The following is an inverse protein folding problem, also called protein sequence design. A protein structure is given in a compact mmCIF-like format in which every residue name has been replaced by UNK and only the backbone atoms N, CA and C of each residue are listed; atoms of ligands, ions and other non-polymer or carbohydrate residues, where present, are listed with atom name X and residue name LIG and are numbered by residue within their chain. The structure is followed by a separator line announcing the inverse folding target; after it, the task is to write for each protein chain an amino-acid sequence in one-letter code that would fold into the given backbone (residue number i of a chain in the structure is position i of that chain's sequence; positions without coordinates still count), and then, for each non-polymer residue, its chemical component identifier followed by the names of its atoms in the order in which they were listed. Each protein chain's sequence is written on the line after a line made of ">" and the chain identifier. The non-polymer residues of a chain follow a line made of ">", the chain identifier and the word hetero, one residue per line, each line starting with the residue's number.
data_IF_638974155948
#
_entry.id   IF_638974155948
#
_cell.length_a   1.000
_cell.length_b   1.000
_cell.length_c   1.000
_cell.angle_alpha   90.00
_cell.angle_beta   90.00
_cell.angle_gamma   90.00
#
_symmetry.space_group_name_H-M   'P 1'
#
loop_
_entity.id
_entity.type
_entity.pdbx_description
1 polymer ?
#
# COMPACT_ATOMS: atom_id res chain seq x y z
N UNK A 1 -11.57 12.78 3.23
CA UNK A 1 -12.57 13.89 2.23
C UNK A 1 -13.47 14.27 2.66
N UNK A 2 -13.92 15.42 2.39
CA UNK A 2 -15.32 16.23 3.13
C UNK A 2 -16.12 15.73 1.74
N UNK A 3 -17.15 15.47 2.28
CA UNK A 3 -18.75 15.65 1.21
C UNK A 3 -18.76 17.02 1.21
N UNK A 4 -18.09 18.40 1.39
CA UNK A 4 -18.37 19.49 1.20
C UNK A 4 -18.65 20.26 -0.01
N UNK A 5 -19.02 20.52 -0.71
CA UNK A 5 -18.78 21.34 -2.60
C UNK A 5 -17.52 21.87 -1.89
N UNK A 6 -17.49 23.15 -1.02
CA UNK A 6 -15.95 23.66 -0.58
C UNK A 6 -15.14 22.98 -0.67
N UNK A 7 -15.03 22.04 -0.79
CA UNK A 7 -13.49 20.99 -0.68
C UNK A 7 -12.66 21.40 0.72
N UNK A 8 -12.11 20.44 1.43
CA UNK A 8 -11.30 20.26 2.91
C UNK A 8 -10.25 20.77 2.34
N UNK A 9 -8.81 21.22 3.09
CA UNK A 9 -7.77 21.36 2.76
C UNK A 9 -7.38 19.76 3.99
N UNK A 10 -6.66 19.23 3.49
CA UNK A 10 -6.46 17.66 4.19
C UNK A 10 -4.78 18.43 4.20
N UNK A 11 -4.41 18.36 5.85
CA UNK A 11 -3.16 19.16 5.86
C UNK A 11 -2.98 17.55 6.56
N UNK A 12 -1.48 17.23 5.95
CA UNK A 12 -1.05 16.01 6.26
C UNK A 12 0.61 15.96 7.02
N UNK A 13 0.70 15.40 8.48
CA UNK A 13 2.28 15.03 9.28
C UNK A 13 2.72 15.28 8.19
N UNK A 14 4.45 15.10 8.74
CA UNK A 14 5.15 14.68 8.00
C UNK A 14 5.80 13.12 8.01
N UNK A 15 5.53 12.75 7.40
CA UNK A 15 5.66 10.96 7.26
C UNK A 15 7.20 10.88 6.12
N UNK A 16 7.71 9.73 5.88
CA UNK A 16 8.40 8.97 5.69
C UNK A 16 8.41 7.80 4.98
N UNK A 17 8.80 7.24 3.65
CA UNK A 17 8.53 6.22 3.10
C UNK A 17 9.98 5.68 3.72
N UNK A 18 9.64 4.39 3.93
CA UNK A 18 10.49 3.51 4.79
C UNK A 18 11.19 2.36 3.23
N UNK A 19 10.08 2.02 2.04
CA UNK A 19 10.75 1.22 1.46
C UNK A 19 11.48 2.24 0.24
N UNK A 20 12.45 1.49 0.02
CA UNK A 20 13.71 1.97 -0.97
C UNK A 20 13.40 2.13 -2.43
N UNK A 21 12.98 1.15 -2.93
CA UNK A 21 12.20 1.40 -4.39
C UNK A 21 10.97 1.14 -4.41
N UNK A 22 10.24 2.18 -4.14
CA UNK A 22 8.42 2.29 -3.51
C UNK A 22 7.89 2.28 -5.65
N UNK A 23 8.24 2.46 -6.69
CA UNK A 23 8.19 1.37 -7.69
C UNK A 23 8.75 1.16 -8.77
N UNK A 24 10.14 0.57 -8.09
CA UNK A 24 10.82 0.03 -9.10
C UNK A 24 11.15 -1.44 -8.41
N UNK A 25 10.32 -2.19 -8.93
CA UNK A 25 9.85 -3.65 -8.29
C UNK A 25 11.57 -4.71 -8.89
N UNK A 26 11.21 -4.18 -9.81
CA UNK A 26 12.62 -4.91 -10.27
C UNK A 26 14.25 -4.84 -10.03
N UNK A 27 14.08 -3.93 -9.09
CA UNK A 27 15.16 -3.42 -8.43
C UNK A 27 15.72 -4.45 -7.25
N UNK A 28 16.85 -4.65 -7.10
CA UNK A 28 17.40 -5.68 -5.62
C UNK A 28 16.59 -5.90 -4.37
N UNK A 29 16.37 -4.68 -3.99
CA UNK A 29 15.90 -4.59 -2.52
C UNK A 29 14.34 -5.31 -2.48
N UNK A 30 13.91 -5.47 -4.12
CA UNK A 30 12.86 -6.10 -3.96
C UNK A 30 12.98 -8.03 -4.51
N UNK A 31 13.30 -8.83 -3.24
CA UNK A 31 13.30 -10.05 -3.12
C UNK A 31 11.94 -10.73 -4.01
N UNK A 32 12.06 -11.48 -4.82
CA UNK A 32 11.24 -11.63 -5.85
C UNK A 32 10.95 -13.90 -5.44
N UNK A 33 10.00 -14.37 -5.12
CA UNK A 33 9.93 -15.90 -4.81
C UNK A 33 8.80 -16.24 -5.41
N UNK A 34 9.33 -17.22 -6.72
CA UNK A 34 8.25 -18.22 -6.91
C UNK A 34 7.69 -17.09 -8.28
N UNK A 35 8.03 -15.65 -8.31
CA UNK A 35 7.46 -14.39 -9.24
C UNK A 35 8.29 -13.58 -10.10
N UNK A 36 7.72 -12.86 -10.85
CA UNK A 36 8.66 -12.15 -11.87
C UNK A 36 7.61 -11.09 -11.58
N UNK A 37 8.35 -9.71 -12.48
CA UNK A 37 7.74 -8.80 -12.53
C UNK A 37 8.39 -8.03 -13.86
N UNK A 38 7.17 -7.10 -14.65
CA UNK A 38 7.39 -6.98 -16.01
C UNK A 38 7.11 -5.48 -15.78
N UNK A 39 7.87 -4.10 -16.22
CA UNK A 39 7.25 -2.45 -16.49
C UNK A 39 6.14 -2.09 -17.73
N UNK A 40 6.37 -1.14 -17.34
CA UNK A 40 5.51 -0.38 -18.34
C UNK A 40 3.97 -0.90 -18.81
N UNK A 41 2.78 -0.96 -17.46
CA UNK A 41 1.92 -1.49 -17.93
C UNK A 41 1.32 0.05 -17.35
N UNK A 42 -0.25 0.22 -17.65
CA UNK A 42 -1.09 0.96 -17.42
C UNK A 42 -1.25 1.00 -15.44
N UNK A 43 -0.89 2.22 -15.19
CA UNK A 43 -1.16 2.49 -13.69
C UNK A 43 -2.63 3.23 -13.56
N UNK A 44 -2.59 3.41 -12.32
CA UNK A 44 -3.31 4.59 -11.93
C UNK A 44 -3.26 5.85 -12.54
N UNK A 45 -4.56 6.46 -12.45
CA UNK A 45 -4.03 8.03 -13.78
C UNK A 45 -3.81 8.02 -15.44
N UNK A 46 -3.82 6.56 -15.58
CA UNK A 46 -3.52 6.77 -17.15
C UNK A 46 -1.67 6.31 -17.43
N UNK A 47 -1.16 6.67 -16.21
CA UNK A 47 0.44 6.58 -16.60
C UNK A 47 0.65 5.12 -16.98
N UNK A 48 1.77 5.31 -17.74
CA UNK A 48 2.50 4.04 -18.02
C UNK A 48 3.88 3.21 -16.50
N UNK A 49 3.56 3.35 -15.75
CA UNK A 49 4.54 3.13 -14.53
C UNK A 49 4.03 2.21 -13.75
N UNK A 50 3.02 1.31 -13.57
CA UNK A 50 2.59 -0.05 -13.18
C UNK A 50 3.27 -1.30 -13.34
N UNK A 51 2.97 -2.06 -12.75
CA UNK A 51 4.30 -3.29 -13.08
C UNK A 51 3.15 -4.29 -13.03
N UNK A 52 3.54 -5.45 -13.71
CA UNK A 52 2.52 -7.03 -14.11
C UNK A 52 3.48 -7.84 -13.05
N UNK A 53 3.13 -8.47 -11.86
CA UNK A 53 3.79 -8.98 -10.81
C UNK A 53 2.95 -10.66 -10.94
N UNK A 54 3.72 -11.74 -11.68
CA UNK A 54 3.09 -13.24 -12.03
C UNK A 54 4.13 -14.16 -11.33
N UNK A 55 3.14 -14.78 -10.61
CA UNK A 55 3.67 -15.97 -10.00
C UNK A 55 4.07 -17.07 -10.99
N UNK A 56 5.07 -18.16 -10.20
CA UNK A 56 5.19 -19.48 -11.28
C UNK A 56 5.23 -20.48 -10.58
N UNK A 57 4.68 -20.43 -9.47
CA UNK A 57 4.58 -21.75 -8.42
C UNK A 57 4.08 -20.91 -7.49
N UNK A 58 3.32 -21.92 -6.45
CA UNK A 58 2.72 -21.67 -5.40
C UNK A 58 3.80 -20.65 -4.14
N UNK A 59 2.85 -20.03 -3.56
CA UNK A 59 3.54 -19.15 -2.63
C UNK A 59 3.81 -18.13 -3.22
N UNK A 60 3.94 -17.66 -4.49
CA UNK A 60 4.86 -16.36 -5.11
C UNK A 60 4.27 -15.45 -4.59
N UNK A 61 5.49 -14.57 -4.04
CA UNK A 61 5.28 -13.11 -3.36
C UNK A 61 6.96 -12.64 -3.98
N UNK A 62 6.45 -11.30 -3.72
CA UNK A 62 7.61 -10.07 -3.88
C UNK A 62 7.64 -9.36 -2.21
N UNK A 63 8.67 -9.19 -1.96
CA UNK A 63 8.72 -8.76 -0.64
C UNK A 63 10.19 -7.54 -0.27
N UNK A 64 9.96 -6.57 0.67
CA UNK A 64 11.27 -5.38 0.51
C UNK A 64 11.46 -6.22 2.14
N UNK A 65 12.50 -6.15 2.89
CA UNK A 65 13.10 -6.25 4.19
C UNK A 65 13.60 -4.93 4.77
N UNK A 66 12.68 -4.54 5.26
CA UNK A 66 12.41 -3.32 6.47
C UNK A 66 12.44 -3.74 7.77
N UNK A 67 13.26 -3.61 8.62
CA UNK A 67 13.18 -3.85 10.21
C UNK A 67 12.59 -2.45 10.87
N UNK A 68 11.44 -2.77 11.43
CA UNK A 68 11.21 -1.81 12.48
C UNK A 68 10.32 -2.45 13.72
N UNK A 69 9.79 -1.45 14.52
CA UNK A 69 8.95 -1.59 15.72
C UNK A 69 7.50 -0.83 15.89
N UNK A 70 6.96 -0.94 16.27
CA UNK A 70 5.82 -0.41 17.14
C UNK A 70 4.82 -0.35 15.81
N UNK A 71 3.95 0.32 15.61
CA UNK A 71 2.83 0.86 14.71
C UNK A 71 3.31 1.16 13.38
N UNK A 72 3.14 0.01 12.06
CA UNK A 72 3.84 0.86 10.96
C UNK A 72 2.02 -0.01 9.97
N UNK A 73 2.37 0.92 8.72
CA UNK A 73 1.33 1.00 7.70
C UNK A 73 1.85 0.72 6.28
N UNK A 74 1.37 -0.24 5.89
CA UNK A 74 2.02 -0.72 4.62
C UNK A 74 1.13 -0.53 3.78
N UNK A 75 1.50 0.13 2.56
CA UNK A 75 0.26 0.28 1.55
C UNK A 75 0.62 0.38 0.02
N UNK A 76 0.06 -0.55 -0.93
CA UNK A 76 0.07 -0.50 -2.40
C UNK A 76 -0.82 -0.82 -3.23
N UNK A 77 -0.73 0.10 -4.63
CA UNK A 77 -1.63 0.44 -5.57
C UNK A 77 -1.84 -1.07 -6.17
N UNK A 78 -2.91 -1.71 -6.23
CA UNK A 78 -3.25 -2.78 -6.79
C UNK A 78 -4.41 -2.78 -7.89
N UNK A 79 -4.16 -3.79 -8.84
CA UNK A 79 -5.68 -4.29 -9.73
C UNK A 79 -5.20 -5.70 -10.11
N UNK A 80 -6.60 -5.82 -10.65
CA UNK A 80 -6.59 -7.57 -10.56
C UNK A 80 -5.91 -7.62 -12.38
N UNK A 81 -5.53 -8.78 -12.53
CA UNK A 81 -4.81 -9.05 -14.03
C UNK A 81 -5.75 -10.26 -13.59
N UNK A 82 -4.85 -11.45 -14.22
CA UNK A 82 -5.74 -12.79 -14.51
C UNK A 82 -6.02 -13.68 -13.25
N UNK A 83 -5.51 -12.65 -12.07
CA UNK A 83 -6.07 -13.42 -10.79
C UNK A 83 -7.14 -12.36 -9.59
N UNK A 84 -7.78 -12.16 -9.17
CA UNK A 84 -8.76 -11.46 -8.56
C UNK A 84 -8.66 -10.85 -7.07
N UNK A 85 -7.93 -11.24 -6.51
CA UNK A 85 -7.38 -11.24 -5.16
C UNK A 85 -5.78 -11.02 -4.91
N UNK A 86 -5.48 -10.30 -3.50
CA UNK A 86 -4.14 -10.15 -3.15
C UNK A 86 -3.86 -10.59 -1.87
N UNK A 87 -2.80 -10.68 -1.54
CA UNK A 87 -2.72 -11.27 0.07
C UNK A 87 -1.31 -9.66 0.48
N UNK A 88 -1.61 -9.24 1.19
CA UNK A 88 -1.24 -8.35 1.78
C UNK A 88 -0.44 -8.96 3.16
N UNK A 89 0.96 -8.84 4.14
CA UNK A 89 1.75 -9.54 4.79
C UNK A 89 2.82 -8.87 5.29
N UNK A 90 2.66 -8.42 7.45
CA UNK A 90 3.81 -7.88 7.51
C UNK A 90 4.08 -8.86 8.64
N UNK A 91 5.57 -9.05 7.85
CA UNK A 91 6.45 -10.23 9.08
C UNK A 91 6.36 -9.65 10.07
N UNK A 92 6.38 -10.35 10.98
CA UNK A 92 7.41 -10.06 12.49
C UNK A 92 7.72 -11.43 13.46
N UNK A 93 8.91 -11.58 13.92
CA UNK A 93 9.26 -12.59 14.98
C UNK A 93 8.10 -12.90 15.91
N UNK A 94 7.64 -11.87 16.47
CA UNK A 94 6.64 -11.85 17.56
C UNK A 94 4.94 -12.17 16.82
N UNK A 95 4.57 -10.95 16.19
CA UNK A 95 2.73 -11.46 15.91
C UNK A 95 3.19 -11.01 14.68
N UNK A 96 3.05 -11.78 13.20
CA UNK A 96 3.16 -11.26 11.71
C UNK A 96 1.10 -11.09 11.60
N UNK A 97 0.95 -10.72 10.16
CA UNK A 97 -0.27 -10.44 10.06
C UNK A 97 -0.77 -10.00 8.93
N UNK A 98 -1.83 -10.42 8.35
CA UNK A 98 -2.16 -11.05 6.69
C UNK A 98 -3.55 -9.80 6.62
N UNK A 99 -4.19 -9.65 5.65
CA UNK A 99 -5.76 -9.42 4.76
C UNK A 99 -5.07 -10.46 3.75
N UNK A 100 -6.21 -10.54 3.35
CA UNK A 100 -6.80 -11.00 1.45
C UNK A 100 -7.56 -10.01 1.29
N UNK A 101 -7.21 -9.05 0.00
CA UNK A 101 -8.57 -8.34 -0.38
C UNK A 101 -8.99 -8.84 -2.29
N UNK A 102 -10.07 -9.15 -2.18
CA UNK A 102 -10.94 -9.24 -3.31
C UNK A 102 -10.65 -7.81 -4.28
N UNK A 103 -9.80 -8.31 -5.58
CA UNK A 103 -9.67 -6.91 -6.55
C UNK A 103 -10.92 -6.55 -7.32
N UNK A 104 -11.65 -7.85 -7.44
CA UNK A 104 -13.43 -7.54 -8.31
C UNK A 104 -14.09 -6.06 -7.57
N UNK A 105 -14.39 -5.78 -6.05
CA UNK A 105 -15.37 -5.30 -5.64
C UNK A 105 -14.18 -4.61 -4.40
N UNK A 106 -13.17 -4.84 -4.01
CA UNK A 106 -12.56 -3.65 -2.73
C UNK A 106 -12.39 -4.46 -1.89
N UNK A 107 -13.64 -5.62 -1.33
CA UNK A 107 -14.11 -5.93 0.06
C UNK A 107 -12.54 -6.99 0.22
N UNK A 108 -12.73 -7.07 1.72
CA UNK A 108 -11.57 -7.73 2.30
C UNK A 108 -12.29 -8.93 2.71
N UNK A 109 -11.31 -9.89 2.78
CA UNK A 109 -11.36 -11.15 2.65
C UNK A 109 -11.15 -11.95 4.16
N UNK A 110 -10.41 -13.14 4.46
CA UNK A 110 -9.65 -13.47 5.44
C UNK A 110 -8.33 -12.76 5.81
N UNK A 111 -8.46 -12.38 7.35
CA UNK A 111 -7.40 -12.04 7.90
C UNK A 111 -6.74 -12.64 9.22
N UNK A 112 -5.54 -12.23 9.30
CA UNK A 112 -4.55 -12.77 10.60
C UNK A 112 -4.18 -11.79 11.21
N UNK A 113 -3.66 -12.05 12.41
CA UNK A 113 -3.25 -10.86 13.91
C UNK A 113 -3.51 -9.99 13.99
N UNK A 114 -5.17 -9.70 13.58
CA UNK A 114 -5.56 -8.91 14.03
C UNK A 114 -5.06 -7.60 13.15
N UNK A 115 -4.48 -6.95 12.08
CA UNK A 115 -4.48 -6.16 11.39
C UNK A 115 -5.67 -4.92 11.31
N UNK A 116 -5.46 -3.42 11.50
CA UNK A 116 -6.39 -2.31 10.82
C UNK A 116 -6.05 -2.20 9.08
N UNK A 117 -7.31 -2.74 8.29
CA UNK A 117 -7.15 -2.78 6.86
C UNK A 117 -7.99 -1.46 6.20
N UNK A 118 -7.65 -1.08 5.35
CA UNK A 118 -8.20 0.26 4.77
C UNK A 118 -7.84 -0.26 3.25
N UNK A 119 -9.37 -0.32 2.29
CA UNK A 119 -8.71 -0.39 0.84
C UNK A 119 -9.86 0.59 0.25
N UNK A 120 -9.23 1.76 -0.66
CA UNK A 120 -10.09 2.70 -0.75
C UNK A 120 -9.97 2.52 -2.33
N UNK A 121 -10.93 2.60 -3.20
CA UNK A 121 -11.28 2.75 -4.53
C UNK A 121 -10.40 3.58 -4.90
N UNK A 122 -9.81 2.99 -6.48
CA UNK A 122 -9.07 4.17 -7.29
C UNK A 122 -9.79 4.55 -9.06
N UNK A 123 -9.37 5.04 -9.60
CA UNK A 123 -9.86 4.85 -10.96
C UNK A 123 -9.27 3.92 -11.68
N UNK A 124 -10.13 2.99 -12.84
CA UNK A 124 -9.57 1.94 -13.82
C UNK A 124 -9.09 0.84 -12.99
N UNK A 125 -10.20 0.16 -11.83
CA UNK A 125 -10.12 -0.90 -11.53
C UNK A 125 -8.98 -0.67 -10.35
N UNK A 126 -8.24 0.30 -9.87
CA UNK A 126 -7.36 0.05 -8.98
C UNK A 126 -7.96 -0.03 -7.46
N UNK A 127 -7.02 -0.23 -6.72
CA UNK A 127 -7.34 0.09 -4.93
C UNK A 127 -6.01 0.18 -4.65
N UNK A 128 -6.09 1.15 -3.58
CA UNK A 128 -4.66 0.95 -2.87
C UNK A 128 -5.52 0.71 -1.44
N UNK A 129 -4.87 -0.39 -1.67
CA UNK A 129 -4.40 -1.40 0.06
C UNK A 129 -3.88 -1.53 0.81
N UNK A 130 -4.29 -1.06 2.06
CA UNK A 130 -3.48 -0.96 3.39
C UNK A 130 -3.72 -1.24 4.54
N UNK A 131 -3.06 -1.55 4.98
CA UNK A 131 -2.60 -2.81 5.88
C UNK A 131 -1.75 -2.51 7.36
N UNK A 132 -2.25 -1.96 8.54
CA UNK A 132 -1.20 -1.34 9.58
C UNK A 132 -1.24 -2.70 11.03
N UNK A 133 -0.58 -2.67 11.26
CA UNK A 133 -0.15 -3.23 13.01
C UNK A 133 1.07 -2.70 13.27
N UNK A 134 0.48 -3.00 14.90
CA UNK A 134 1.40 -2.43 16.15
C UNK A 134 2.22 -3.91 16.50
N UNK A 135 2.84 -3.88 16.33
CA UNK A 135 3.82 -4.92 16.56
C UNK A 135 5.75 -5.05 16.85
N UNK A 136 6.37 -5.50 17.70
CA UNK A 136 7.62 -6.05 17.53
C UNK A 136 7.96 -6.48 16.23
N UNK A 137 9.42 -6.22 16.20
CA UNK A 137 10.38 -7.24 15.58
C UNK A 137 9.78 -7.19 14.00
N UNK A 138 9.07 -6.31 13.33
CA UNK A 138 8.61 -6.01 12.22
C UNK A 138 10.15 -6.24 11.45
N UNK A 139 10.32 -7.13 9.95
CA UNK A 139 11.70 -7.33 9.45
C UNK A 139 11.03 -7.49 7.82
N UNK A 140 9.88 -7.79 7.20
CA UNK A 140 9.88 -7.48 5.95
C UNK A 140 8.42 -7.13 6.05
N UNK A 141 8.10 -6.88 4.72
CA UNK A 141 6.87 -6.51 4.18
C UNK A 141 6.49 -7.06 2.63
N UNK A 142 5.55 -7.68 2.61
CA UNK A 142 4.83 -8.91 1.43
C UNK A 142 3.75 -8.57 1.09
N UNK A 143 3.91 -8.86 -0.49
CA UNK A 143 2.84 -8.66 -2.09
C UNK A 143 2.57 -9.89 -2.33
N UNK A 144 1.21 -10.88 -2.18
CA UNK A 144 1.50 -12.29 -2.80
C UNK A 144 0.38 -11.96 -3.89
N UNK A 145 0.20 -12.46 -5.19
CA UNK A 145 -0.88 -12.82 -6.04
C UNK A 145 -1.54 -13.87 -5.47
N UNK A 146 -2.76 -13.59 -5.10
CA UNK A 146 -3.81 -14.90 -4.40
C UNK A 146 -4.56 -15.53 -5.44
N UNK A 147 -4.86 -16.59 -5.36
CA UNK A 147 -5.65 -17.42 -6.10
C UNK A 147 -7.52 -17.35 -5.63
N UNK A 148 -7.56 -17.02 -4.43
CA UNK A 148 -8.60 -16.71 -3.64
C UNK A 148 -8.37 -16.33 -2.98
N UNK A 149 -10.19 -16.08 -1.67
CA UNK A 149 -9.82 -15.64 -0.57
C UNK A 149 -8.51 -16.93 0.35
N UNK A 150 -7.93 -16.49 1.24
CA UNK A 150 -7.40 -17.76 1.99
C UNK A 150 -6.28 -18.73 0.89
N UNK A 151 -6.16 -17.80 -0.34
CA UNK A 151 -5.55 -19.06 -1.01
C UNK A 151 -4.11 -18.55 -1.64
N UNK A 152 -3.30 -19.29 -1.69
CA UNK A 152 -2.29 -18.59 -2.40
C UNK A 152 -1.12 -20.08 -3.14
N UNK A 153 -2.08 -21.25 -3.63
CA UNK A 153 -1.61 -22.07 -3.68
C UNK A 153 -1.15 -22.36 -4.89
N UNK A 154 -2.04 -21.62 -6.23
CA UNK A 154 -1.77 -21.87 -7.11
C UNK A 154 -0.75 -21.66 -7.83
N UNK A 155 -0.66 -22.16 -9.32
CA UNK A 155 1.42 -22.10 -9.44
C UNK A 155 1.50 -20.88 -10.68
N UNK A 156 0.17 -20.34 -11.16
CA UNK A 156 0.43 -19.01 -12.08
C UNK A 156 -0.65 -18.28 -12.32
N UNK A 157 -0.39 -17.20 -12.72
CA UNK A 157 -1.40 -16.28 -12.65
C UNK A 157 -0.17 -14.67 -12.25
N UNK A 158 -1.62 -13.25 -12.51
CA UNK A 158 -1.11 -12.39 -12.06
C UNK A 158 -2.04 -11.16 -11.57
N UNK A 159 -0.94 -10.20 -10.98
CA UNK A 159 -1.86 -8.96 -10.37
C UNK A 159 -1.00 -7.65 -11.27
N UNK A 160 -1.88 -6.33 -11.22
CA UNK A 160 -0.69 -5.62 -11.32
C UNK A 160 -0.88 -4.57 -10.08
N UNK A 161 0.53 -3.93 -9.95
CA UNK A 161 0.98 -3.16 -8.81
C UNK A 161 1.94 -1.91 -9.25
N UNK A 162 1.59 -1.06 -7.79
CA UNK A 162 2.26 0.36 -8.23
C UNK A 162 2.63 0.80 -6.65
N UNK A 163 3.54 1.78 -6.78
CA UNK A 163 3.45 2.61 -5.33
C UNK A 163 3.13 1.97 -4.47
N UNK A 164 3.97 1.26 -4.06
CA UNK A 164 4.46 0.52 -2.84
C UNK A 164 5.11 1.88 -1.50
N UNK A 165 4.44 1.78 -0.08
CA UNK A 165 4.51 2.77 0.84
C UNK A 165 4.86 2.25 1.95
N UNK A 166 5.64 2.19 2.97
CA UNK A 166 5.72 1.43 4.01
C UNK A 166 5.73 2.75 5.21
N UNK A 167 5.09 3.15 6.42
CA UNK A 167 5.63 4.34 6.92
C UNK A 167 5.30 4.19 8.43
N UNK A 168 5.81 4.57 9.81
CA UNK A 168 5.98 4.28 11.05
C UNK A 168 4.88 5.14 10.91
N UNK A 169 3.65 4.81 11.71
CA UNK A 169 2.56 4.93 11.82
C UNK A 169 0.95 4.37 12.26
N UNK A 170 0.28 4.53 12.39
CA UNK A 170 -1.23 3.76 12.70
C UNK A 170 -1.79 3.99 11.20
N UNK A 171 -1.66 4.79 9.98
CA UNK A 171 -2.25 5.28 8.91
C UNK A 171 -1.85 5.94 7.67
N UNK A 172 -1.77 5.67 6.76
CA UNK A 172 -0.96 5.90 5.40
C UNK A 172 -1.67 7.17 4.66
N UNK A 173 -0.43 8.22 4.63
CA UNK A 173 -0.24 9.48 3.71
C UNK A 173 -0.24 8.79 2.36
N UNK A 174 -0.45 10.67 1.87
CA UNK A 174 -0.22 9.96 0.26
C UNK A 174 1.08 9.97 -0.01
N UNK A 175 0.78 9.03 -1.48
CA UNK A 175 2.37 8.41 -1.97
C UNK A 175 3.50 9.52 -1.91
N UNK A 176 4.42 8.96 -1.54
CA UNK A 176 5.80 9.50 -1.14
C UNK A 176 6.99 8.84 -2.00
N UNK A 177 7.20 9.13 -3.23
CA UNK A 177 8.67 8.35 -3.77
C UNK A 177 9.61 7.93 -2.86
N UNK A 178 10.36 6.98 -3.56
CA UNK A 178 11.81 6.54 -3.04
C UNK A 178 12.34 6.40 -4.33
N UNK A 179 13.51 6.55 -4.42
CA UNK A 179 14.32 5.39 -5.07
C UNK A 179 16.08 5.70 -4.45
N UNK A 180 16.07 3.97 -4.08
CA UNK A 180 17.24 3.48 -3.50
C UNK A 180 17.79 4.13 -1.80
N UNK A 181 16.77 5.23 -2.05
CA UNK A 181 16.80 5.42 -0.30
C UNK A 181 15.47 5.88 0.55
N UNK A 182 15.40 6.18 1.52
CA UNK A 182 14.09 6.49 2.43
C UNK A 182 13.87 8.00 1.67
N UNK A 183 12.63 8.54 1.88
CA UNK A 183 12.44 10.07 1.70
C UNK A 183 11.32 10.47 2.71
N UNK A 184 11.16 11.33 3.16
CA UNK A 184 10.62 12.01 4.13
C UNK A 184 10.21 13.33 3.46
N UNK A 185 8.44 13.15 3.63
CA UNK A 185 7.62 14.61 3.21
C UNK A 185 7.65 15.59 4.75
N UNK A 186 8.25 16.63 4.31
CA UNK A 186 7.36 17.52 5.30
C UNK A 186 6.20 17.54 5.60
N UNK A 187 5.88 18.17 7.08
CA UNK A 187 4.26 18.09 7.25
C UNK A 187 3.66 19.62 6.49
N UNK A 188 2.99 19.37 6.21
CA UNK A 188 2.04 20.36 5.30
C UNK A 188 2.18 21.47 6.44
N UNK A 189 2.24 22.75 5.37
CA UNK A 189 1.85 23.97 6.63
C UNK A 189 0.97 24.96 5.70
N UNK A 190 -0.08 25.36 6.51
CA UNK A 190 -1.47 26.52 6.13
C UNK A 190 -0.65 28.19 6.97
N UNK A 191 -0.13 28.50 5.48
CA UNK A 191 0.10 29.77 6.66
C UNK A 191 -0.72 30.63 5.80
N UNK A 192 -0.82 31.95 5.97
CA UNK A 192 -1.75 33.04 5.62
C UNK A 192 -3.23 32.41 5.00
N UNK A 193 -3.88 31.67 5.60
CA UNK A 193 -5.36 30.82 5.63
C UNK A 193 -6.19 31.40 5.96
N UNK A 194 -6.86 32.85 6.18
CA UNK A 194 -7.53 33.54 6.70
C UNK A 194 -6.74 33.97 7.95
N UNK A 195 -7.58 34.93 8.66
CA UNK A 195 -7.73 35.48 9.88
C UNK A 195 -8.81 35.03 11.00
N UNK A 196 -8.42 34.82 12.06
CA UNK A 196 -9.64 34.59 13.04
C UNK A 196 -11.14 35.41 12.58
N UNK A 197 -10.67 36.24 11.74
CA UNK A 197 -11.56 36.96 11.33
C UNK A 197 -12.89 36.01 10.46
N UNK A 198 -11.76 35.33 9.67
CA UNK A 198 -12.62 34.85 8.70
C UNK A 198 -12.99 33.33 8.05
N UNK A 199 -13.01 33.03 10.02
CA UNK A 199 -13.96 31.75 10.48
C UNK A 199 -14.75 32.25 11.52
N UNK A 200 -15.83 32.07 10.74
CA UNK A 200 -17.41 32.43 11.65
C UNK A 200 -17.39 31.39 12.00
N UNK A 201 -17.57 31.50 13.82
CA UNK A 201 -18.15 30.28 14.67
C UNK A 201 -19.60 29.97 14.39
N UNK A 202 -20.02 30.70 13.89
CA UNK A 202 -21.85 30.59 13.85
C UNK A 202 -22.61 29.98 12.93
N UNK A 203 -21.14 29.56 11.68
CA UNK A 203 -22.23 28.77 9.89
C UNK A 203 -21.29 26.84 10.25
N UNK A 204 -21.32 26.64 11.91
CA UNK A 204 -20.48 25.24 11.85
C UNK A 204 -22.07 24.09 11.97
#
# INVERSE_FOLDING_TARGET
>A
FSDSTNGALLLEPQSTNLALQSNQFNESEWSKTNTSVSANETGVGGSTNAWLLSKSSSDGLIRQFITTTGANTFSVYVKKGSLSWVRLFIASSTESSSVYVNLDNGLTGTSSGSPTVKVVPMDNGWYRCIITKDTTNINNFRIYPADADNDTSGTSGNIYIQYAQVEAGSYATSYIPTSGSTTTRLADVCNNSGSAQDFNSEEG
#
